data_IF_886798885235
#
_entry.id   IF_886798885235
#
_cell.length_a   1.000
_cell.length_b   1.000
_cell.length_c   1.000
_cell.angle_alpha   90.00
_cell.angle_beta   90.00
_cell.angle_gamma   90.00
#
_symmetry.space_group_name_H-M   'P 1'
#
loop_
_entity.id
_entity.type
_entity.pdbx_description
1 polymer ?
#
# COMPACT_ATOMS: atom_id res chain seq x y z
N UNK A 1 6.76 10.30 -36.23
CA UNK A 1 7.23 11.05 -34.72
C UNK A 1 8.26 10.57 -34.00
N UNK A 2 9.56 11.14 -33.51
CA UNK A 2 10.47 10.68 -32.86
C UNK A 2 10.66 10.31 -31.84
N UNK A 3 10.95 9.51 -30.82
CA UNK A 3 11.00 9.29 -29.84
C UNK A 3 11.02 10.22 -28.74
N UNK A 4 11.78 11.79 -28.89
CA UNK A 4 11.72 12.96 -28.21
C UNK A 4 10.54 13.79 -28.18
N UNK A 5 10.06 13.19 -29.65
CA UNK A 5 8.41 13.90 -29.72
C UNK A 5 7.31 13.43 -28.75
N UNK A 6 7.23 11.85 -28.31
CA UNK A 6 6.44 11.29 -27.37
C UNK A 6 6.90 11.23 -26.24
N UNK A 7 8.04 11.79 -25.91
CA UNK A 7 8.58 11.82 -24.41
C UNK A 7 7.81 12.89 -23.63
N UNK A 8 8.05 14.35 -25.18
CA UNK A 8 7.56 15.40 -24.80
C UNK A 8 5.95 15.54 -24.45
N UNK A 9 5.30 14.83 -25.02
CA UNK A 9 3.63 14.14 -25.10
C UNK A 9 3.41 13.58 -24.13
N UNK A 10 3.97 12.79 -23.27
CA UNK A 10 4.26 11.93 -22.52
C UNK A 10 4.04 12.88 -21.36
N UNK A 11 5.13 13.34 -20.99
CA UNK A 11 5.41 14.73 -19.96
C UNK A 11 4.43 15.54 -19.80
N UNK A 12 3.87 16.25 -20.97
CA UNK A 12 2.85 17.30 -20.54
C UNK A 12 1.59 16.49 -20.66
N UNK A 13 0.99 15.35 -20.73
CA UNK A 13 -0.12 14.69 -20.48
C UNK A 13 -0.40 13.48 -19.17
N UNK A 14 1.06 13.35 -18.88
CA UNK A 14 0.28 12.33 -18.05
C UNK A 14 0.15 12.57 -16.70
N UNK A 15 -0.34 12.17 -16.27
CA UNK A 15 -1.44 12.00 -14.82
C UNK A 15 -1.76 10.59 -13.94
N UNK A 16 -2.35 10.79 -12.66
CA UNK A 16 -2.48 9.70 -12.48
C UNK A 16 -3.73 9.11 -12.66
N UNK A 17 -3.98 7.57 -11.87
CA UNK A 17 -4.47 6.52 -12.61
C UNK A 17 -5.53 6.40 -10.77
N UNK A 18 -5.32 7.80 -9.89
CA UNK A 18 -5.47 7.33 -8.75
C UNK A 18 -5.05 5.83 -7.75
N UNK A 19 -4.22 5.65 -8.20
CA UNK A 19 -3.60 4.22 -7.14
C UNK A 19 -2.15 4.30 -6.26
N UNK A 20 -2.61 5.26 -5.69
CA UNK A 20 -1.27 5.89 -4.81
C UNK A 20 -1.08 4.90 -3.70
N UNK A 21 0.08 4.14 -3.09
CA UNK A 21 0.59 3.34 -2.19
C UNK A 21 1.62 3.54 -1.79
N UNK A 22 1.79 2.69 -0.55
CA UNK A 22 3.41 2.62 -0.21
C UNK A 22 3.99 3.67 1.09
N UNK A 23 3.22 4.36 1.37
CA UNK A 23 3.60 5.61 2.17
C UNK A 23 3.30 5.11 3.73
N UNK A 24 3.10 4.09 4.28
CA UNK A 24 2.78 3.21 5.38
C UNK A 24 3.23 1.87 4.74
N UNK A 25 4.64 1.61 4.11
CA UNK A 25 5.10 0.46 3.75
C UNK A 25 4.96 -0.70 5.00
N UNK A 26 4.45 -1.85 4.67
CA UNK A 26 4.84 -3.06 5.07
C UNK A 26 6.23 -3.72 4.74
N UNK A 27 6.68 -4.31 6.00
CA UNK A 27 8.32 -4.71 5.93
C UNK A 27 8.40 -5.36 7.24
N UNK A 28 10.02 -5.73 7.01
CA UNK A 28 10.68 -6.09 8.05
C UNK A 28 12.29 -5.18 7.84
N UNK A 29 11.98 -4.45 7.11
CA UNK A 29 13.47 -3.46 6.76
C UNK A 29 13.29 -1.92 7.61
N UNK A 30 14.59 -1.36 7.53
CA UNK A 30 14.69 0.01 7.93
C UNK A 30 13.57 0.85 7.75
N UNK A 31 13.05 0.68 6.46
CA UNK A 31 12.26 1.67 5.61
C UNK A 31 10.73 1.54 5.64
N UNK A 32 10.35 0.03 6.85
CA UNK A 32 8.85 -0.46 6.91
C UNK A 32 8.17 0.30 8.01
N UNK A 33 7.19 0.92 7.94
CA UNK A 33 6.25 1.84 9.02
C UNK A 33 5.58 0.34 9.88
N UNK A 34 4.99 -0.28 8.96
CA UNK A 34 4.28 -1.93 9.86
C UNK A 34 4.97 -2.64 9.34
N UNK A 35 4.99 -3.57 10.25
CA UNK A 35 5.17 -5.20 10.35
C UNK A 35 3.83 -5.76 9.36
N UNK A 36 4.33 -7.64 8.93
CA UNK A 36 3.88 -7.93 8.15
C UNK A 36 1.97 -8.48 8.78
N UNK A 37 1.75 -7.95 9.98
CA UNK A 37 0.88 -8.10 10.67
C UNK A 37 -0.12 -6.80 10.88
N UNK A 38 0.27 -5.35 9.94
CA UNK A 38 0.08 -4.39 9.72
C UNK A 38 0.01 -3.09 11.46
N UNK A 39 1.19 -4.32 11.98
CA UNK A 39 1.31 -2.85 13.39
C UNK A 39 2.41 -2.14 13.37
N UNK A 40 1.81 -1.37 13.73
CA UNK A 40 2.97 -0.08 13.27
C UNK A 40 4.00 0.26 14.75
N UNK A 41 5.26 -0.19 13.96
CA UNK A 41 6.29 0.09 14.35
C UNK A 41 6.80 1.18 15.84
N UNK A 42 7.12 -0.06 17.04
CA UNK A 42 7.23 1.55 17.72
C UNK A 42 6.01 1.97 19.11
N UNK A 43 4.45 1.26 18.16
CA UNK A 43 3.45 1.85 19.18
C UNK A 43 2.42 0.86 18.93
N UNK A 44 2.07 0.44 20.29
CA UNK A 44 1.68 -0.63 21.20
C UNK A 44 0.13 -0.28 20.48
N UNK A 45 -1.09 -1.17 20.14
CA UNK A 45 -2.63 -1.25 19.97
C UNK A 45 -2.77 -0.29 18.67
N UNK A 46 -1.91 0.17 17.82
CA UNK A 46 -2.03 0.94 16.41
C UNK A 46 -1.94 -0.46 15.21
N UNK A 47 -2.94 -0.03 14.00
CA UNK A 47 -2.69 -1.14 12.79
C UNK A 47 -3.31 0.40 11.86
N UNK A 48 -2.38 0.13 11.04
CA UNK A 48 -2.57 0.78 9.65
C UNK A 48 -3.37 0.10 8.45
N UNK A 49 -4.29 0.53 7.95
CA UNK A 49 -5.01 -0.71 7.35
C UNK A 49 -5.65 -0.12 6.13
N UNK A 50 -5.07 0.51 5.05
CA UNK A 50 -4.98 0.49 3.53
C UNK A 50 -4.48 0.28 2.37
N UNK A 51 -4.41 0.97 1.26
CA UNK A 51 -3.23 0.66 0.13
C UNK A 51 -2.20 1.55 0.76
N UNK A 52 -1.64 2.26 1.82
CA UNK A 52 -0.65 2.91 2.13
C UNK A 52 0.17 1.66 2.51
N UNK A 53 0.15 0.79 3.07
CA UNK A 53 0.76 -0.43 3.60
C UNK A 53 1.63 -1.33 2.63
N UNK A 54 1.05 -1.04 1.14
CA UNK A 54 1.58 -2.03 -0.22
C UNK A 54 2.92 -1.64 -0.07
N UNK A 55 4.24 -2.64 -0.36
CA UNK A 55 5.19 -2.20 -0.31
C UNK A 55 5.86 -1.32 -1.51
N UNK A 56 5.05 -2.21 -3.05
CA UNK A 56 4.99 -1.88 -3.89
C UNK A 56 3.92 -1.66 -4.60
N UNK A 57 3.67 -0.89 -5.58
CA UNK A 57 2.10 -1.05 -6.78
C UNK A 57 1.77 -2.21 -7.38
N UNK A 58 0.42 -2.57 -7.05
CA UNK A 58 -0.09 -3.85 -7.65
C UNK A 58 -0.11 -4.16 -8.63
N UNK A 59 -0.07 -5.38 -9.55
CA UNK A 59 -0.63 -4.97 -11.01
C UNK A 59 -1.88 -5.60 -10.93
N UNK A 60 -2.98 -4.23 -11.02
CA UNK A 60 -4.03 -3.60 -11.28
C UNK A 60 -5.04 -2.89 -10.55
N UNK A 61 -6.08 -2.78 -10.26
CA UNK A 61 -6.56 -2.19 -9.42
C UNK A 61 -6.70 -1.99 -8.04
N UNK A 62 -6.19 -0.73 -7.30
CA UNK A 62 -5.45 -1.13 -5.81
C UNK A 62 -6.87 -1.23 -5.18
N UNK A 63 -8.23 -1.10 -5.71
CA UNK A 63 -9.35 -1.61 -4.43
C UNK A 63 -9.65 -3.05 -4.05
N UNK A 64 -9.46 -3.65 -4.85
CA UNK A 64 -9.47 -5.07 -4.79
C UNK A 64 -8.42 -5.72 -3.71
N UNK A 65 -7.48 -5.04 -3.66
CA UNK A 65 -6.14 -5.64 -3.03
C UNK A 65 -6.05 -4.90 -1.69
N UNK A 66 -6.80 -3.83 -1.85
CA UNK A 66 -7.45 -2.76 -0.58
C UNK A 66 -7.87 -3.63 0.42
N UNK A 67 -9.37 -4.05 -0.42
CA UNK A 67 -10.33 -5.25 0.70
C UNK A 67 -9.83 -6.46 1.06
N UNK A 68 -9.04 -6.59 0.16
CA UNK A 68 -8.37 -8.20 0.70
C UNK A 68 -7.53 -7.64 1.93
N UNK A 69 -6.58 -6.49 2.07
CA UNK A 69 -5.75 -6.08 3.18
C UNK A 69 -6.88 -5.99 4.59
N UNK A 70 -7.62 -5.09 4.23
CA UNK A 70 -8.68 -5.08 5.08
C UNK A 70 -9.66 -6.27 5.99
N UNK A 71 -9.87 -7.48 5.15
CA UNK A 71 -10.51 -8.41 5.32
C UNK A 71 -9.31 -9.36 6.13
N UNK A 72 -8.09 -9.69 5.85
CA UNK A 72 -6.97 -9.96 6.45
C UNK A 72 -6.49 -9.23 7.64
N UNK A 73 -6.32 -7.64 7.97
CA UNK A 73 -6.33 -7.51 9.17
C UNK A 73 -7.70 -7.68 10.02
N UNK A 74 -8.76 -7.61 9.37
CA UNK A 74 -9.71 -7.92 10.57
C UNK A 74 -10.04 -9.50 10.97
N UNK A 75 -9.31 -10.63 10.41
CA UNK A 75 -9.61 -11.63 10.94
C UNK A 75 -7.88 -11.71 12.11
N UNK A 76 -6.98 -11.03 11.91
CA UNK A 76 -6.06 -11.35 13.03
C UNK A 76 -6.92 -10.28 14.13
N UNK A 77 -7.26 -9.18 14.03
CA UNK A 77 -7.96 -8.48 15.48
C UNK A 77 -8.77 -9.01 15.67
N UNK A 78 -9.75 -9.67 15.17
CA UNK A 78 -10.69 -11.04 15.79
C UNK A 78 -9.46 -11.98 16.65
N UNK A 79 -8.81 -12.99 16.46
CA UNK A 79 -7.84 -13.82 17.02
C UNK A 79 -7.03 -13.18 18.04
N UNK A 80 -6.72 -11.93 17.98
CA UNK A 80 -6.25 -11.22 19.11
C UNK A 80 -6.80 -10.73 20.31
N UNK A 81 -8.60 -10.73 20.03
CA UNK A 81 -9.37 -10.37 20.94
C UNK A 81 -9.94 -11.60 21.86
N UNK A 82 -9.60 -13.46 21.30
CA UNK A 82 -10.22 -14.15 21.90
C UNK A 82 -9.40 -14.69 22.69
N UNK A 83 -7.91 -13.88 23.38
CA UNK A 83 -7.24 -14.23 24.58
C UNK A 83 -7.57 -14.03 25.89
#
# INVERSE_FOLDING_TARGET
ETDEHLAEHIRARADTIYHPVGTCKMGTDAMAVVDPQLRVHGIAGLRVVDASVMPTLIGGNTNAPTIMIAERAAEWMRQDRSC
#
